data_IF_258387987685
#
_entry.id   IF_258387987685
#
_cell.length_a   1.000
_cell.length_b   1.000
_cell.length_c   1.000
_cell.angle_alpha   90.00
_cell.angle_beta   90.00
_cell.angle_gamma   90.00
#
_symmetry.space_group_name_H-M   'P 1'
#
loop_
_entity.id
_entity.type
_entity.pdbx_description
1 polymer ?
#
# COMPACT_ATOMS: atom_id res chain seq x y z
N UNK A 1 -8.03 -19.96 -5.23
CA UNK A 1 -6.68 -18.69 -4.84
C UNK A 1 -5.36 -19.30 -5.60
N UNK A 2 -5.14 -18.36 -6.41
CA UNK A 2 -3.76 -18.86 -6.93
C UNK A 2 -2.75 -17.25 -6.50
N UNK A 3 -2.12 -17.16 -5.93
CA UNK A 3 -0.65 -15.84 -5.35
C UNK A 3 0.59 -15.92 -6.88
N UNK A 4 0.47 -14.92 -6.81
CA UNK A 4 2.26 -14.68 -7.51
C UNK A 4 2.90 -14.80 -6.32
N UNK A 5 4.52 -14.50 -6.22
CA UNK A 5 5.33 -14.06 -5.54
C UNK A 5 6.29 -12.96 -6.18
N UNK A 6 6.32 -12.05 -5.30
CA UNK A 6 6.80 -11.03 -5.98
C UNK A 6 8.07 -10.44 -4.90
N UNK A 7 8.53 -9.42 -5.74
CA UNK A 7 9.33 -8.52 -4.59
C UNK A 7 8.62 -7.70 -3.70
N UNK A 8 7.71 -6.76 -4.56
CA UNK A 8 6.96 -5.97 -3.93
C UNK A 8 7.22 -4.30 -3.91
N UNK A 9 6.65 -3.65 -3.75
CA UNK A 9 7.06 -2.28 -4.40
C UNK A 9 7.21 -1.64 -2.51
N UNK A 10 8.57 -1.21 -2.56
CA UNK A 10 9.12 -0.18 -1.45
C UNK A 10 8.18 0.98 -0.89
N UNK A 11 7.43 1.15 0.10
CA UNK A 11 7.17 2.32 0.32
C UNK A 11 7.41 3.20 1.82
N UNK A 12 8.19 3.95 1.25
CA UNK A 12 9.07 4.52 2.08
C UNK A 12 8.76 5.95 2.23
N UNK A 13 8.90 6.81 3.65
CA UNK A 13 8.94 7.96 3.69
C UNK A 13 9.18 8.72 5.66
N UNK A 14 8.81 9.57 5.97
CA UNK A 14 8.76 10.27 7.08
C UNK A 14 7.47 10.22 7.84
N UNK A 15 7.14 10.00 9.11
CA UNK A 15 5.79 10.55 10.09
C UNK A 15 6.56 10.78 11.42
N UNK A 16 5.73 11.80 11.91
CA UNK A 16 6.01 11.69 13.50
C UNK A 16 6.15 10.62 14.22
N UNK A 17 7.75 10.38 15.28
CA UNK A 17 7.94 9.35 16.01
C UNK A 17 6.78 9.20 16.53
N UNK A 18 6.05 8.06 16.36
CA UNK A 18 5.22 7.18 17.73
C UNK A 18 4.14 7.24 16.49
N UNK A 19 3.66 7.67 16.11
CA UNK A 19 2.06 7.70 14.92
C UNK A 19 2.25 6.36 14.62
N UNK A 20 1.00 6.06 14.39
CA UNK A 20 0.25 4.87 13.66
C UNK A 20 0.82 5.53 12.25
N UNK A 21 1.25 4.60 11.53
CA UNK A 21 1.19 4.53 9.94
C UNK A 21 0.45 3.27 8.95
N UNK A 22 -0.66 3.75 8.43
CA UNK A 22 -1.74 2.75 7.67
C UNK A 22 -1.57 2.87 6.06
N UNK A 23 -1.45 2.00 5.42
CA UNK A 23 -1.36 2.24 4.02
C UNK A 23 -2.85 0.65 3.69
N UNK A 24 -3.52 0.86 2.98
CA UNK A 24 -4.33 0.40 2.50
C UNK A 24 -4.66 0.38 1.09
N UNK A 25 -5.23 -0.80 0.56
CA UNK A 25 -6.02 -0.85 -0.75
C UNK A 25 -7.04 -1.52 -0.94
N UNK A 26 -8.09 -1.30 -2.07
CA UNK A 26 -9.49 -2.00 -1.81
C UNK A 26 -8.78 -3.51 -3.36
N UNK A 27 -9.02 -4.45 -3.41
CA UNK A 27 -9.07 -5.34 -4.15
C UNK A 27 -10.08 -6.00 -4.52
N UNK A 28 -10.44 -5.64 -5.98
CA UNK A 28 -11.98 -6.58 -6.98
C UNK A 28 -11.23 -8.03 -7.15
N UNK A 29 -11.48 -9.40 -6.91
CA UNK A 29 -11.33 -10.14 -8.02
C UNK A 29 -12.13 -10.54 -9.11
N UNK A 30 -11.50 -11.13 -9.81
CA UNK A 30 -12.11 -11.92 -11.09
C UNK A 30 -13.54 -12.61 -11.15
N UNK A 31 -13.89 -12.35 -9.86
CA UNK A 31 -15.24 -12.92 -9.74
C UNK A 31 -16.50 -11.53 -9.14
N UNK A 32 -15.71 -10.85 -9.11
CA UNK A 32 -16.50 -8.86 -8.18
C UNK A 32 -16.07 -9.53 -6.94
N UNK A 33 -15.65 -10.31 -6.35
CA UNK A 33 -15.66 -10.42 -4.41
C UNK A 33 -14.43 -9.49 -4.69
N UNK A 34 -14.97 -8.38 -3.67
CA UNK A 34 -14.06 -7.35 -2.57
C UNK A 34 -13.41 -7.83 -1.41
N UNK A 35 -12.51 -7.19 -1.47
CA UNK A 35 -11.80 -7.21 -0.18
C UNK A 35 -10.65 -5.97 0.05
N UNK A 36 -10.36 -5.74 1.71
CA UNK A 36 -9.44 -4.49 1.66
C UNK A 36 -7.78 -5.58 2.04
N UNK A 37 -6.88 -4.84 1.64
CA UNK A 37 -5.31 -5.33 1.94
C UNK A 37 -4.93 -4.01 2.56
N UNK A 38 -4.47 -4.35 3.79
CA UNK A 38 -3.87 -3.30 4.59
C UNK A 38 -2.69 -3.96 5.93
N UNK A 39 -1.97 -2.82 5.91
CA UNK A 39 -0.71 -2.71 6.66
C UNK A 39 -0.40 -1.75 7.96
N UNK A 40 0.21 -1.89 9.01
CA UNK A 40 0.06 -1.12 9.35
C UNK A 40 1.52 -0.96 10.41
N UNK A 41 2.04 -0.09 10.69
CA UNK A 41 3.63 0.55 11.21
C UNK A 41 3.64 1.68 12.17
N UNK A 42 4.38 1.29 13.16
CA UNK A 42 5.01 2.19 14.25
C UNK A 42 5.95 3.53 13.61
N UNK A 43 5.50 4.23 13.49
CA UNK A 43 6.73 5.28 12.69
C UNK A 43 7.93 5.62 13.64
N UNK A 44 9.59 5.45 13.42
CA UNK A 44 10.22 5.69 14.82
C UNK A 44 10.82 6.83 14.32
N UNK A 45 10.24 8.55 13.50
CA UNK A 45 11.03 9.09 12.62
C UNK A 45 10.66 8.90 11.41
N UNK A 46 10.64 7.34 10.77
CA UNK A 46 10.55 7.12 9.50
C UNK A 46 9.44 5.83 9.24
N UNK A 47 9.11 5.37 8.28
CA UNK A 47 8.52 4.24 8.20
C UNK A 47 8.27 3.49 6.60
N UNK A 48 7.99 2.41 6.58
CA UNK A 48 8.74 1.51 5.51
C UNK A 48 7.39 0.30 5.45
N UNK A 49 7.03 -0.08 4.20
CA UNK A 49 6.07 -0.29 3.74
C UNK A 49 6.63 -1.37 2.37
N UNK A 50 6.54 -2.74 2.00
CA UNK A 50 6.33 -3.77 0.95
C UNK A 50 4.81 -4.21 0.67
N UNK A 51 4.55 -3.54 -0.24
CA UNK A 51 2.85 -3.73 -1.08
C UNK A 51 3.68 -4.43 -2.10
N UNK A 52 2.42 -5.78 -2.33
CA UNK A 52 2.52 -6.85 -3.40
C UNK A 52 1.38 -6.25 -5.00
N UNK A 53 0.62 -5.14 -4.60
CA UNK A 53 -0.53 -5.15 -5.43
C UNK A 53 0.17 -3.83 -6.60
N UNK A 54 0.03 -3.94 -7.87
CA UNK A 54 0.03 -2.55 -8.12
C UNK A 54 -1.16 -2.36 -8.44
N UNK A 55 -1.94 -1.03 -8.87
CA UNK A 55 -2.71 -0.42 -8.79
C UNK A 55 -3.26 0.31 -10.22
N UNK A 56 -2.13 0.12 -11.43
CA UNK A 56 -2.87 -0.05 -12.95
C UNK A 56 -3.18 -1.56 -12.99
N UNK A 57 -3.86 -2.27 -14.29
CA UNK A 57 -3.94 -2.81 -15.00
C UNK A 57 -2.72 -3.80 -15.62
N UNK A 58 -3.00 -4.48 -15.83
CA UNK A 58 -1.76 -5.75 -16.85
C UNK A 58 -1.10 -4.67 -17.80
N UNK A 59 0.62 -4.86 -17.99
CA UNK A 59 1.59 -3.93 -19.08
C UNK A 59 1.24 -4.83 -20.31
N UNK A 60 1.71 -4.54 -21.40
CA UNK A 60 2.11 -5.40 -22.68
C UNK A 60 3.68 -5.66 -21.79
N UNK A 61 3.71 -6.93 -22.35
CA UNK A 61 4.76 -7.93 -21.37
C UNK A 61 4.83 -8.31 -19.89
N UNK A 62 4.27 -7.73 -18.97
CA UNK A 62 4.15 -7.82 -18.02
C UNK A 62 2.96 -9.07 -17.37
N UNK A 63 2.90 -9.11 -15.65
CA UNK A 63 1.81 -10.12 -15.79
C UNK A 63 0.69 -10.02 -16.15
N UNK A 64 0.00 -11.01 -16.66
CA UNK A 64 -1.23 -11.29 -17.01
C UNK A 64 -2.44 -11.59 -16.07
N UNK A 65 -2.67 -10.79 -14.53
CA UNK A 65 -4.36 -10.96 -13.79
C UNK A 65 -5.58 -9.99 -14.01
N UNK A 66 -5.93 -10.80 -13.22
CA UNK A 66 -7.34 -10.11 -13.84
C UNK A 66 -8.47 -9.32 -12.14
N UNK A 67 -7.50 -9.63 -11.23
CA UNK A 67 -7.12 -8.94 -9.98
C UNK A 67 -6.74 -7.70 -10.03
N UNK A 68 -8.06 -6.85 -9.52
CA UNK A 68 -7.46 -5.29 -9.38
C UNK A 68 -7.61 -4.54 -8.12
N UNK A 69 -6.23 -3.41 -8.07
CA UNK A 69 -6.47 -2.78 -6.81
C UNK A 69 -6.70 -1.63 -7.33
N UNK A 70 -7.25 -0.65 -6.20
CA UNK A 70 -7.24 0.86 -6.47
C UNK A 70 -6.09 1.28 -5.50
N UNK A 71 -5.64 2.59 -5.93
CA UNK A 71 -4.74 4.16 -5.42
C UNK A 71 -4.55 3.19 -3.99
N UNK A 72 -3.53 3.06 -3.86
CA UNK A 72 -3.17 3.27 -1.98
C UNK A 72 -3.70 4.37 -1.27
N UNK A 73 -3.97 4.19 0.00
CA UNK A 73 -4.40 5.44 0.70
C UNK A 73 -3.19 4.97 2.19
N UNK A 74 -2.46 5.91 1.98
CA UNK A 74 -1.73 5.95 3.48
C UNK A 74 -1.99 7.17 3.94
N UNK A 75 -1.91 6.95 5.44
CA UNK A 75 -1.75 7.90 6.49
C UNK A 75 -1.26 7.65 7.71
N UNK A 76 -0.99 9.05 8.64
CA UNK A 76 -0.25 9.06 9.74
C UNK A 76 -1.55 9.19 10.51
N UNK A 77 -1.58 8.54 11.78
CA UNK A 77 -2.55 8.33 12.98
C UNK A 77 -1.79 8.71 14.52
N UNK A 78 -2.58 8.89 15.33
CA UNK A 78 -2.52 8.72 16.84
C UNK A 78 -3.50 7.93 17.68
N UNK A 79 -2.87 7.27 18.71
CA UNK A 79 -4.47 7.57 19.65
C UNK A 79 -4.44 8.65 21.02
N UNK A 80 -5.40 9.15 20.52
CA UNK A 80 -6.17 9.63 21.79
C UNK A 80 -7.48 9.85 21.89
N UNK A 81 -7.56 9.29 23.24
CA UNK A 81 -8.79 9.35 24.36
C UNK A 81 -9.17 7.81 24.39
N UNK A 82 -7.68 7.00 23.74
CA UNK A 82 -8.10 5.79 23.56
C UNK A 82 -8.82 5.15 22.08
N UNK A 83 -9.17 6.12 21.11
CA UNK A 83 -9.35 6.00 19.77
C UNK A 83 -8.24 6.51 19.04
N UNK A 84 -8.08 5.96 18.09
CA UNK A 84 -7.44 6.25 17.12
C UNK A 84 -7.58 7.09 16.18
N UNK A 85 -7.25 7.94 15.85
CA UNK A 85 -7.08 9.69 15.17
C UNK A 85 -6.53 9.79 13.78
N UNK A 86 -7.06 9.52 12.84
CA UNK A 86 -6.25 9.51 11.41
C UNK A 86 -5.85 11.07 10.89
N UNK A 87 -4.94 11.26 10.57
CA UNK A 87 -4.55 12.76 9.74
C UNK A 87 -5.14 12.38 8.48
N UNK A 88 -4.46 13.69 7.55
CA UNK A 88 -5.08 13.38 5.97
C UNK A 88 -4.55 12.34 5.11
N UNK A 89 -5.21 11.54 4.60
CA UNK A 89 -4.41 10.68 3.58
C UNK A 89 -3.59 10.86 2.41
N UNK A 90 -2.88 10.47 2.18
CA UNK A 90 -2.06 10.27 0.68
C UNK A 90 -2.62 9.49 -0.24
N UNK A 91 -2.88 9.72 -1.29
CA UNK A 91 -2.84 8.62 -2.52
C UNK A 91 -1.75 8.21 -3.00
N UNK A 92 -1.41 6.93 -3.64
CA UNK A 92 -0.27 6.43 -3.96
C UNK A 92 -0.83 5.39 -5.20
N UNK A 93 -0.26 5.39 -6.45
CA UNK A 93 -0.66 4.71 -7.36
C UNK A 93 0.43 3.67 -7.49
N UNK A 94 0.78 2.65 -7.61
CA UNK A 94 1.74 1.35 -7.87
C UNK A 94 1.74 1.44 -8.98
N UNK A 95 2.83 1.05 -9.89
CA UNK A 95 3.37 0.35 -11.06
C UNK A 95 3.69 -0.87 -10.69
N UNK A 96 3.31 -1.68 -12.11
CA UNK A 96 3.80 -3.27 -12.02
C UNK A 96 5.23 -3.50 -11.83
N UNK A 97 6.17 -2.34 -12.30
CA UNK A 97 7.44 -2.52 -12.51
C UNK A 97 7.84 -2.57 -11.40
N UNK A 98 7.32 -1.41 -10.10
CA UNK A 98 7.80 -0.91 -8.60
C UNK A 98 7.55 -2.43 -7.96
N UNK A 99 6.27 -2.99 -8.64
CA UNK A 99 6.27 -4.69 -7.89
C UNK A 99 7.19 -5.39 -7.89
N UNK A 100 7.53 -5.76 -9.30
CA UNK A 100 8.40 -6.62 -9.77
C UNK A 100 9.79 -6.53 -9.49
N UNK A 101 10.23 -5.10 -9.48
CA UNK A 101 11.57 -5.06 -9.15
C UNK A 101 12.09 -4.27 -7.71
N UNK A 102 10.61 -4.62 -7.08
CA UNK A 102 11.12 -3.95 -5.68
C UNK A 102 11.59 -2.97 -5.61
N UNK A 103 11.07 -1.65 -6.42
CA UNK A 103 11.32 -0.21 -6.29
C UNK A 103 10.64 0.35 -5.06
N UNK A 104 11.90 1.42 -4.67
CA UNK A 104 11.15 2.57 -3.86
C UNK A 104 10.15 3.74 -4.24
N UNK A 105 9.30 3.67 -3.33
CA UNK A 105 8.05 4.67 -3.96
C UNK A 105 9.01 5.92 -2.43
N UNK A 106 8.57 7.13 -2.30
CA UNK A 106 8.99 8.00 -1.83
C UNK A 106 7.78 8.73 -1.44
N UNK A 107 6.76 8.81 0.01
CA UNK A 107 5.63 9.61 0.69
C UNK A 107 5.95 9.64 2.20
N UNK A 108 6.16 11.37 2.29
CA UNK A 108 6.16 11.36 3.30
C UNK A 108 5.11 12.35 3.97
N UNK A 109 4.49 11.85 5.77
CA UNK A 109 3.17 12.04 6.11
C UNK A 109 3.36 12.82 7.09
#
# INVERSE_FOLDING_TARGET
KVFEYVKGARIKGIAPNGSIVGIATSITTNHGREFMHSQIAISNGSYEFVVPYSTGGPVEGGTNYDVLATPYIIKAGQIENEKMVWGTGKEIEIGEGEVMDGETVRVDL
#
